data_IF_004982403501
#
_entry.id   IF_004982403501
#
_cell.length_a   1.000
_cell.length_b   1.000
_cell.length_c   1.000
_cell.angle_alpha   90.00
_cell.angle_beta   90.00
_cell.angle_gamma   90.00
#
_symmetry.space_group_name_H-M   'P 1'
#
loop_
_entity.id
_entity.type
_entity.pdbx_description
1 polymer ?
#
# COMPACT_ATOMS: atom_id res chain seq x y z
N UNK A 1 14.22 -20.22 20.53
CA UNK A 1 13.19 -19.89 20.00
C UNK A 1 12.56 -18.74 19.77
N UNK A 2 13.17 -17.77 20.03
CA UNK A 2 12.54 -16.43 20.28
C UNK A 2 11.00 -16.31 19.77
N UNK A 3 9.60 -16.19 20.71
CA UNK A 3 8.36 -15.70 20.88
C UNK A 3 8.27 -14.26 19.89
N UNK A 4 8.05 -14.50 18.90
CA UNK A 4 7.70 -12.84 18.58
C UNK A 4 5.70 -12.73 18.37
N UNK A 5 5.44 -11.60 18.83
CA UNK A 5 4.06 -11.34 19.11
C UNK A 5 3.06 -9.88 18.63
N UNK A 6 2.39 -9.92 18.01
CA UNK A 6 1.74 -8.82 17.25
C UNK A 6 0.74 -8.04 18.39
N UNK A 7 1.37 -6.77 19.05
CA UNK A 7 1.21 -6.25 19.60
C UNK A 7 0.54 -4.79 19.75
N UNK A 8 0.50 -3.71 20.52
CA UNK A 8 -0.43 -2.10 19.71
C UNK A 8 -1.17 -2.73 19.01
N UNK A 9 -2.17 -3.29 18.83
CA UNK A 9 -3.07 -3.53 17.38
C UNK A 9 -4.03 -2.55 17.75
N UNK A 10 -4.05 -1.75 16.36
CA UNK A 10 -5.22 -1.02 16.22
C UNK A 10 -5.63 -1.01 14.64
N UNK A 11 -7.04 -0.17 14.08
CA UNK A 11 -7.22 -0.53 13.19
C UNK A 11 -8.10 0.82 12.44
N UNK A 12 -8.70 1.07 11.14
CA UNK A 12 -9.13 1.92 11.11
C UNK A 12 -9.87 1.45 9.53
N UNK A 13 -11.88 1.73 9.80
CA UNK A 13 -12.58 1.60 8.94
C UNK A 13 -12.18 2.35 7.66
N UNK A 14 -11.41 1.83 6.69
CA UNK A 14 -11.25 2.87 5.06
C UNK A 14 -12.47 2.49 3.97
N UNK A 15 -12.49 3.59 3.55
CA UNK A 15 -13.84 3.23 2.43
C UNK A 15 -13.11 3.68 0.88
N UNK A 16 -11.62 3.96 0.68
CA UNK A 16 -10.58 3.99 0.15
C UNK A 16 -9.64 3.56 -0.02
N UNK A 17 -8.72 2.89 -0.52
CA UNK A 17 -7.83 2.65 -0.52
C UNK A 17 -6.95 2.45 -1.90
N UNK A 18 -5.66 3.38 -2.02
CA UNK A 18 -4.59 3.36 -3.04
C UNK A 18 -3.41 2.76 -2.99
N UNK A 19 -2.84 1.78 -3.88
CA UNK A 19 -1.74 0.74 -4.08
C UNK A 19 -1.21 1.39 -5.18
N UNK A 20 0.08 2.00 -4.69
CA UNK A 20 1.04 2.27 -5.40
C UNK A 20 2.38 1.70 -5.58
N UNK A 21 2.79 0.52 -6.67
CA UNK A 21 4.10 -0.55 -7.07
C UNK A 21 4.93 0.37 -6.61
N UNK A 22 6.42 -0.25 -5.97
CA UNK A 22 7.47 0.22 -5.63
C UNK A 22 8.55 -0.57 -6.35
N UNK A 23 9.51 0.69 -7.20
CA UNK A 23 10.78 -0.07 -7.90
C UNK A 23 11.55 -0.63 -6.98
N UNK A 24 12.40 -1.39 -7.19
CA UNK A 24 13.64 -1.59 -6.85
C UNK A 24 14.28 -0.74 -6.08
N UNK A 25 14.37 0.56 -6.02
CA UNK A 25 14.77 1.38 -4.99
C UNK A 25 14.28 1.88 -4.01
N UNK A 26 12.96 1.38 -4.64
CA UNK A 26 11.98 1.71 -3.24
C UNK A 26 11.35 3.10 -3.33
N UNK A 27 11.15 3.78 -5.01
CA UNK A 27 10.54 5.05 -5.61
C UNK A 27 9.12 4.04 -6.01
N UNK A 28 7.96 5.13 -6.07
CA UNK A 28 6.55 4.48 -6.13
C UNK A 28 6.65 5.23 -8.17
N UNK A 29 6.05 4.03 -8.37
CA UNK A 29 5.17 4.10 -9.86
C UNK A 29 4.21 4.43 -9.56
N UNK A 30 3.91 5.82 -9.45
CA UNK A 30 2.55 6.18 -9.71
C UNK A 30 1.55 6.51 -10.53
N UNK A 31 2.16 6.23 -12.08
CA UNK A 31 1.39 5.81 -13.31
C UNK A 31 0.76 4.53 -13.14
N UNK A 32 1.50 3.57 -12.60
CA UNK A 32 0.67 2.64 -12.05
C UNK A 32 -0.05 1.90 -10.89
N UNK A 33 -0.59 3.01 -10.18
CA UNK A 33 -1.11 3.22 -8.84
C UNK A 33 -2.66 3.30 -8.61
N UNK A 34 -2.74 2.34 -8.46
CA UNK A 34 -4.68 1.57 -8.26
C UNK A 34 -5.85 1.92 -7.21
N UNK A 35 -6.34 2.30 -7.65
CA UNK A 35 -7.62 3.19 -6.48
C UNK A 35 -8.68 2.22 -6.66
N UNK A 36 -8.94 1.62 -5.56
CA UNK A 36 -10.21 0.63 -5.03
C UNK A 36 -10.93 1.86 -4.19
N UNK A 37 -12.14 2.06 -4.41
CA UNK A 37 -13.79 2.29 -3.70
C UNK A 37 -14.69 1.29 -2.80
N UNK A 38 -14.92 1.22 -1.73
CA UNK A 38 -15.57 0.23 -1.17
C UNK A 38 -17.08 1.30 -0.97
N UNK A 39 -18.00 0.40 -1.19
CA UNK A 39 -19.49 0.93 -0.53
C UNK A 39 -19.73 0.68 0.83
N UNK A 40 -19.33 -1.01 1.34
CA UNK A 40 -18.56 -0.96 3.35
C UNK A 40 -17.24 -1.00 3.24
N UNK A 41 -16.49 -0.47 4.56
CA UNK A 41 -15.16 -0.13 4.81
C UNK A 41 -14.63 -1.62 4.86
N UNK A 42 -13.63 -1.55 4.71
CA UNK A 42 -12.27 -2.71 4.65
C UNK A 42 -11.87 -1.62 5.98
N UNK A 43 -11.08 -3.01 7.05
CA UNK A 43 -10.34 -2.66 7.93
C UNK A 43 -8.90 -2.44 7.56
N UNK A 44 -8.18 -1.40 7.96
CA UNK A 44 -6.62 -1.06 7.72
C UNK A 44 -6.43 -1.35 8.94
N UNK A 45 -5.62 -2.77 9.37
CA UNK A 45 -4.98 -2.68 10.52
C UNK A 45 -3.31 -2.46 10.48
N UNK A 46 -3.15 -1.69 11.94
CA UNK A 46 -1.59 -1.73 12.09
C UNK A 46 -1.31 -2.25 13.65
N UNK A 47 -0.12 -2.65 13.59
CA UNK A 47 0.47 -3.30 14.80
C UNK A 47 1.95 -3.13 15.04
N UNK A 48 2.53 -3.57 16.26
CA UNK A 48 3.80 -3.27 16.27
C UNK A 48 4.26 -4.98 16.67
N UNK A 49 5.38 -5.40 15.97
CA UNK A 49 5.83 -6.94 15.96
C UNK A 49 6.83 -6.78 17.51
N UNK A 50 6.67 -7.42 18.30
CA UNK A 50 7.55 -7.46 19.62
C UNK A 50 8.30 -8.38 19.75
N UNK A 51 9.08 -8.65 20.21
CA UNK A 51 9.69 -9.93 21.01
C UNK A 51 9.46 -10.06 22.42
N UNK A 52 8.66 -11.64 22.74
CA UNK A 52 8.61 -11.46 24.43
C UNK A 52 9.81 -11.77 24.76
N UNK A 53 10.28 -11.34 26.05
CA UNK A 53 11.33 -11.66 26.73
C UNK A 53 11.00 -12.99 27.14
N UNK A 54 12.06 -13.77 27.23
CA UNK A 54 12.23 -14.92 27.41
C UNK A 54 13.24 -14.75 29.23
N UNK A 55 12.24 -14.50 29.96
CA UNK A 55 12.23 -14.78 30.95
C UNK A 55 14.12 -15.61 31.64
N UNK A 56 14.42 -16.39 30.72
CA UNK A 56 15.48 -17.35 30.57
C UNK A 56 16.77 -16.91 29.92
N UNK A 57 16.94 -16.02 29.54
CA UNK A 57 18.12 -15.30 29.06
C UNK A 57 19.00 -14.43 30.29
N UNK A 58 20.68 -15.15 29.65
CA UNK A 58 21.04 -14.87 30.80
C UNK A 58 21.31 -13.86 31.26
N UNK A 59 22.28 -13.03 32.29
CA UNK A 59 22.68 -11.74 32.34
C UNK A 59 23.70 -11.53 31.48
N UNK A 60 23.30 -10.64 30.73
CA UNK A 60 24.94 -10.48 29.42
C UNK A 60 23.97 -10.03 27.87
N UNK A 61 22.37 -10.77 27.96
CA UNK A 61 21.94 -10.21 26.86
C UNK A 61 21.64 -8.20 26.97
N UNK A 62 22.92 -7.73 27.17
CA UNK A 62 22.55 -6.53 26.83
C UNK A 62 22.18 -5.94 25.62
N UNK A 63 21.12 -5.01 25.58
CA UNK A 63 21.12 -3.53 25.16
C UNK A 63 20.98 -4.60 23.40
N UNK A 64 20.50 -4.77 22.76
CA UNK A 64 20.44 -5.19 20.82
C UNK A 64 19.49 -3.87 20.46
N UNK A 65 20.24 -2.69 20.97
CA UNK A 65 20.11 -1.57 20.09
C UNK A 65 18.44 -1.22 19.58
N UNK A 66 18.00 0.34 19.89
CA UNK A 66 17.23 0.99 19.80
C UNK A 66 16.99 1.21 18.42
N UNK A 67 16.39 -0.54 17.73
CA UNK A 67 16.06 -0.28 16.22
C UNK A 67 14.64 0.10 16.52
N UNK A 68 13.73 0.93 15.70
CA UNK A 68 12.22 1.18 16.03
C UNK A 68 11.56 -0.39 15.70
N UNK A 69 10.65 -0.13 16.32
CA UNK A 69 9.77 -1.60 16.48
C UNK A 69 9.25 -1.66 15.05
N UNK A 70 9.28 -3.13 14.57
CA UNK A 70 8.91 -3.83 13.18
C UNK A 70 7.50 -3.41 13.26
N UNK A 71 6.99 -2.50 12.68
CA UNK A 71 5.69 -2.17 12.07
C UNK A 71 4.98 -3.44 11.21
N UNK A 72 3.89 -3.52 11.17
CA UNK A 72 3.27 -4.59 10.30
C UNK A 72 1.72 -4.10 10.25
N UNK A 73 1.49 -4.38 9.12
CA UNK A 73 0.11 -3.84 8.52
C UNK A 73 -0.58 -4.82 8.09
N UNK A 74 -2.12 -4.53 7.93
CA UNK A 74 -3.04 -5.81 7.73
C UNK A 74 -4.68 -5.07 6.62
N UNK A 75 -4.80 -5.99 5.44
CA UNK A 75 -6.26 -5.39 5.52
C UNK A 75 -6.61 -6.45 5.82
N UNK A 76 -7.92 -6.50 6.30
CA UNK A 76 -8.70 -7.44 6.93
C UNK A 76 -10.37 -6.94 6.82
N UNK A 77 -11.60 -7.19 6.13
CA UNK A 77 -12.47 -7.55 5.84
C UNK A 77 -13.34 -8.63 6.46
N UNK A 78 -14.87 -8.92 6.13
CA UNK A 78 -15.65 -10.20 6.53
C UNK A 78 -15.34 -10.39 5.43
N UNK A 79 -15.87 -12.04 5.55
CA UNK A 79 -16.24 -13.15 4.76
C UNK A 79 -16.64 -12.74 3.35
N UNK A 80 -17.90 -12.18 4.04
CA UNK A 80 -19.01 -11.58 2.76
C UNK A 80 -18.83 -10.32 2.75
N UNK A 81 -18.38 -9.85 2.52
CA UNK A 81 -18.02 -8.06 2.36
C UNK A 81 -18.67 -7.93 0.56
N UNK A 82 -19.54 -7.28 0.42
CA UNK A 82 -20.29 -7.02 -0.53
C UNK A 82 -19.42 -7.16 -1.69
N UNK A 83 -18.01 -6.43 -1.71
CA UNK A 83 -17.01 -6.24 -2.55
C UNK A 83 -15.86 -7.32 -2.79
N UNK A 84 -16.19 -7.99 -1.98
CA UNK A 84 -15.04 -9.48 -1.59
C UNK A 84 -13.64 -9.73 -3.10
N UNK A 85 -14.42 -9.47 -4.49
CA UNK A 85 -14.06 -9.70 -5.42
C UNK A 85 -13.12 -8.48 -5.36
N UNK A 86 -12.67 -7.53 -5.14
CA UNK A 86 -12.00 -6.06 -5.07
C UNK A 86 -11.17 -6.29 -4.16
N UNK A 87 -11.33 -6.69 -3.09
CA UNK A 87 -10.66 -7.13 -1.77
C UNK A 87 -9.73 -8.07 -2.34
N UNK A 88 -10.09 -8.91 -2.93
CA UNK A 88 -9.15 -9.84 -3.52
C UNK A 88 -7.74 -9.71 -4.39
N UNK A 89 -8.63 -8.68 -5.49
CA UNK A 89 -7.81 -7.90 -6.36
C UNK A 89 -6.58 -7.18 -5.60
N UNK A 90 -7.47 -6.65 -4.70
CA UNK A 90 -6.40 -5.66 -4.16
C UNK A 90 -4.84 -6.40 -3.41
N UNK A 91 -5.97 -7.88 -2.38
CA UNK A 91 -4.47 -8.88 -1.96
C UNK A 91 -3.74 -9.41 -3.25
N UNK A 92 -4.27 -9.52 -3.98
CA UNK A 92 -3.41 -10.39 -5.34
C UNK A 92 -2.35 -8.93 -5.78
N UNK A 93 -2.89 -8.08 -6.34
CA UNK A 93 -1.45 -7.19 -6.31
C UNK A 93 -0.41 -6.98 -5.67
N UNK A 94 -0.68 -6.67 -4.16
CA UNK A 94 0.01 -6.72 -2.96
C UNK A 94 0.87 -7.83 -2.92
N UNK A 95 0.51 -9.19 -3.35
CA UNK A 95 1.30 -10.69 -2.92
C UNK A 95 1.88 -10.31 -4.50
N UNK A 96 1.71 -10.16 -5.68
CA UNK A 96 2.64 -9.83 -6.75
C UNK A 96 3.73 -8.49 -6.74
N UNK A 97 3.54 -8.17 -6.04
CA UNK A 97 4.52 -7.12 -5.76
C UNK A 97 5.43 -8.11 -4.09
N UNK A 98 5.21 -9.04 -3.75
CA UNK A 98 6.13 -9.15 -2.39
C UNK A 98 7.59 -9.00 -2.47
N UNK A 99 8.07 -8.60 -3.60
CA UNK A 99 9.52 -8.60 -3.30
C UNK A 99 10.06 -7.24 -3.74
N UNK A 100 9.42 -6.05 -4.28
CA UNK A 100 9.68 -5.05 -4.02
C UNK A 100 9.10 -4.25 -3.58
N UNK A 101 7.83 -4.19 -3.09
CA UNK A 101 6.83 -3.95 -1.91
C UNK A 101 5.58 -3.07 -2.96
N UNK A 102 4.84 -2.27 -2.03
CA UNK A 102 3.69 -1.53 -2.18
C UNK A 102 4.29 -0.08 -1.22
N UNK A 103 3.41 1.08 -1.86
CA UNK A 103 3.14 2.11 -0.72
C UNK A 103 1.61 1.52 -0.80
N UNK A 104 0.78 1.89 0.35
CA UNK A 104 -0.58 1.74 0.68
C UNK A 104 -0.66 3.12 1.10
N UNK A 105 -1.96 3.86 0.20
CA UNK A 105 -2.66 5.10 0.77
C UNK A 105 -3.98 4.88 1.01
N UNK A 106 -4.58 5.17 1.92
CA UNK A 106 -6.38 5.05 2.64
C UNK A 106 -6.75 6.16 3.06
N UNK A 107 -8.07 5.82 3.06
CA UNK A 107 -9.14 7.04 3.31
C UNK A 107 -10.04 7.01 4.05
N UNK A 108 -10.46 7.44 5.21
CA UNK A 108 -12.07 7.29 6.11
C UNK A 108 -12.85 8.54 6.13
N UNK A 109 -13.79 8.58 5.47
CA UNK A 109 -14.70 9.52 5.47
C UNK A 109 -14.67 9.90 6.83
N UNK A 110 -14.87 11.43 7.65
CA UNK A 110 -14.72 11.66 9.21
C UNK A 110 -16.21 12.55 8.97
N UNK A 111 -15.99 13.82 8.38
CA UNK A 111 -17.35 14.54 8.09
C UNK A 111 -17.34 15.08 7.13
N UNK A 112 -18.63 15.78 6.55
CA UNK A 112 -18.47 15.97 5.13
C UNK A 112 -17.37 17.11 4.40
N UNK A 113 -17.13 16.68 3.55
CA UNK A 113 -15.61 17.04 3.31
C UNK A 113 -14.08 16.57 3.27
N UNK A 114 -14.63 16.08 4.64
CA UNK A 114 -13.18 15.56 5.40
C UNK A 114 -12.53 14.55 5.82
N UNK A 115 -11.55 14.14 5.48
CA UNK A 115 -10.99 12.74 5.46
C UNK A 115 -9.93 12.36 6.42
N UNK A 116 -9.68 11.15 7.07
CA UNK A 116 -8.76 11.15 7.98
C UNK A 116 -8.09 10.13 6.47
N UNK A 117 -6.65 10.49 7.04
CA UNK A 117 -5.19 10.07 5.67
C UNK A 117 -4.37 9.39 6.29
N UNK A 118 -4.06 8.29 6.09
CA UNK A 118 -3.07 7.39 6.64
C UNK A 118 -2.16 6.54 4.91
N UNK A 119 -0.41 7.24 4.74
CA UNK A 119 0.13 6.67 4.12
C UNK A 119 1.14 5.60 4.64
N UNK A 120 1.06 4.35 4.31
CA UNK A 120 2.42 3.33 4.69
C UNK A 120 3.27 3.53 3.49
N UNK A 121 4.16 4.31 3.25
CA UNK A 121 5.30 4.25 2.43
C UNK A 121 5.88 2.80 1.30
N UNK A 122 5.82 2.14 2.73
CA UNK A 122 6.45 0.94 1.52
C UNK A 122 5.68 -0.69 3.16
N UNK A 123 4.82 -0.81 2.31
CA UNK A 123 4.26 -2.50 2.90
C UNK A 123 5.09 -3.35 1.87
N UNK A 124 5.67 -4.47 2.61
CA UNK A 124 6.08 -5.45 1.87
C UNK A 124 5.17 -6.80 2.33
N UNK A 125 4.72 -7.54 1.13
CA UNK A 125 3.69 -8.72 1.61
C UNK A 125 4.20 -9.71 2.27
N UNK A 126 3.39 -10.46 3.79
CA UNK A 126 3.59 -11.70 3.95
C UNK A 126 2.77 -12.66 3.94
N UNK A 127 2.87 -13.92 3.33
CA UNK A 127 1.81 -14.79 3.14
C UNK A 127 1.47 -15.28 4.34
N UNK A 128 1.69 -15.30 5.55
CA UNK A 128 1.48 -15.61 6.76
C UNK A 128 0.47 -14.76 7.21
N UNK A 129 -0.79 -14.43 6.80
CA UNK A 129 -2.42 -13.64 6.88
C UNK A 129 -2.84 -14.15 8.32
N UNK A 130 -2.34 -15.72 8.90
CA UNK A 130 -3.36 -16.44 9.57
C UNK A 130 -2.71 -15.56 11.25
N UNK A 131 -1.25 -14.83 11.03
CA UNK A 131 -0.83 -14.22 12.25
C UNK A 131 -1.35 -13.24 13.01
N UNK A 132 -2.19 -12.62 11.72
CA UNK A 132 -2.88 -11.49 12.05
C UNK A 132 -3.92 -11.34 13.30
N UNK A 133 -3.79 -11.28 14.39
CA UNK A 133 -4.29 -11.18 15.42
C UNK A 133 -6.20 -10.67 15.54
N UNK A 134 -6.14 -9.51 14.69
CA UNK A 134 -7.46 -9.60 14.49
C UNK A 134 -8.83 -10.51 13.53
N UNK A 135 -8.05 -11.58 13.29
CA UNK A 135 -8.66 -12.67 12.80
C UNK A 135 -10.14 -13.34 13.74
N UNK A 136 -10.13 -12.42 14.47
CA UNK A 136 -11.22 -13.03 15.63
C UNK A 136 -12.31 -12.25 15.75
N UNK A 137 -12.09 -11.19 15.09
CA UNK A 137 -13.41 -10.17 15.34
C UNK A 137 -14.59 -10.27 15.15
N UNK A 138 -15.60 -10.22 15.77
CA UNK A 138 -17.18 -10.34 15.37
C UNK A 138 -17.84 -10.19 14.27
N UNK A 139 -18.29 -10.78 13.35
CA UNK A 139 -18.48 -11.61 12.09
C UNK A 139 -18.01 -11.58 10.96
N UNK A 140 -17.21 -12.85 11.34
CA UNK A 140 -16.12 -13.66 10.20
C UNK A 140 -14.97 -12.96 9.50
N UNK A 141 -14.53 -12.04 10.31
CA UNK A 141 -13.01 -11.09 9.75
C UNK A 141 -12.16 -12.01 9.19
N UNK A 142 -11.38 -12.56 8.14
CA UNK A 142 -9.97 -12.20 8.10
C UNK A 142 -8.71 -11.63 6.99
N UNK A 143 -7.86 -11.64 7.52
CA UNK A 143 -6.33 -10.72 6.70
C UNK A 143 -6.55 -11.65 5.64
N UNK A 144 -6.52 -10.11 4.32
CA UNK A 144 -6.76 -10.68 3.06
C UNK A 144 -5.78 -10.67 2.47
N UNK A 145 -4.97 -9.53 3.32
CA UNK A 145 -3.42 -9.02 2.98
C UNK A 145 -2.58 -8.79 4.00
N UNK A 146 -1.42 -9.32 4.50
CA UNK A 146 -0.25 -8.86 5.91
C UNK A 146 0.84 -8.65 5.26
N UNK A 147 1.67 -7.80 5.91
CA UNK A 147 2.73 -7.42 6.04
C UNK A 147 3.96 -6.83 6.63
N UNK A 148 5.12 -6.40 6.72
CA UNK A 148 5.98 -5.49 7.22
C UNK A 148 5.59 -4.23 6.65
N UNK A 149 5.61 -3.21 7.65
CA UNK A 149 6.10 -2.30 6.86
C UNK A 149 7.35 -1.79 7.06
N UNK A 150 7.92 -1.38 5.67
CA UNK A 150 9.48 -1.02 6.35
C UNK A 150 9.53 0.31 6.20
N UNK A 151 10.88 0.71 7.03
CA UNK A 151 11.01 2.36 6.89
C UNK A 151 12.12 2.79 5.82
N UNK A 152 11.32 4.05 5.37
CA UNK A 152 12.07 4.56 4.02
C UNK A 152 12.98 5.36 4.19
N UNK A 153 14.01 5.17 3.17
CA UNK A 153 15.58 6.38 3.37
C UNK A 153 15.38 7.53 3.33
N UNK A 154 15.14 7.79 2.04
CA UNK A 154 14.51 9.44 1.45
C UNK A 154 13.55 9.43 0.51
N UNK A 155 12.71 9.99 0.33
CA UNK A 155 12.46 10.06 -1.11
C UNK A 155 11.12 11.23 -1.16
N UNK A 156 11.19 11.73 -2.51
CA UNK A 156 9.91 12.79 -2.84
C UNK A 156 8.89 11.66 -3.09
N UNK A 157 8.05 12.01 -2.45
CA UNK A 157 6.62 11.38 -2.23
C UNK A 157 5.56 13.08 -2.96
N UNK A 158 4.86 12.46 -4.18
CA UNK A 158 4.02 13.67 -4.61
C UNK A 158 3.57 14.17 -3.67
N UNK A 159 2.75 15.42 -3.87
CA UNK A 159 1.85 16.34 -3.10
C UNK A 159 0.63 15.31 -3.00
N UNK A 160 0.53 14.94 -1.29
CA UNK A 160 -0.58 14.20 -0.68
C UNK A 160 -1.38 14.79 -0.05
N UNK A 161 -2.75 14.80 -0.60
CA UNK A 161 -3.92 15.26 0.68
C UNK A 161 -3.04 14.50 2.11
N UNK A 162 -2.92 15.69 3.37
CA UNK A 162 -3.42 16.80 2.94
C UNK A 162 -2.01 18.09 2.61
N UNK A 163 -0.84 17.55 2.33
CA UNK A 163 0.26 18.20 2.41
C UNK A 163 0.16 18.92 0.13
N UNK A 164 -0.24 20.27 0.37
CA UNK A 164 -0.34 20.71 -0.81
C UNK A 164 1.09 21.03 -1.81
N UNK A 165 2.05 20.44 -1.55
CA UNK A 165 3.52 20.15 -1.98
C UNK A 165 4.05 18.62 -1.86
N UNK A 166 5.02 18.42 -2.63
CA UNK A 166 5.60 16.63 -2.81
C UNK A 166 6.53 17.33 -1.48
N UNK A 167 6.10 16.08 -0.45
CA UNK A 167 7.35 15.97 0.57
C UNK A 167 7.91 15.32 0.88
N UNK A 168 9.37 15.56 0.56
CA UNK A 168 10.00 14.06 1.31
C UNK A 168 9.83 13.77 2.63
N UNK A 169 9.64 12.12 2.27
CA UNK A 169 9.66 11.40 3.40
C UNK A 169 10.50 11.04 4.21
N UNK A 170 10.74 11.64 5.74
CA UNK A 170 12.51 11.73 6.45
C UNK A 170 12.49 10.50 6.57
N UNK A 171 14.13 10.13 6.32
CA UNK A 171 14.34 8.73 6.98
C UNK A 171 13.85 8.12 8.38
N UNK A 172 13.38 6.75 8.09
CA UNK A 172 12.67 6.10 9.20
C UNK A 172 11.54 5.84 9.24
N UNK A 173 10.66 6.71 8.10
CA UNK A 173 8.90 7.22 8.47
C UNK A 173 8.33 5.67 7.56
N UNK A 174 8.20 5.15 8.58
CA UNK A 174 7.02 3.91 8.08
C UNK A 174 5.51 4.05 8.32
N UNK A 175 4.75 5.39 8.81
CA UNK A 175 3.49 5.59 8.54
C UNK A 175 3.27 7.30 8.94
N UNK A 176 2.51 8.10 7.40
CA UNK A 176 2.22 9.02 7.99
C UNK A 176 0.50 8.63 8.10
N UNK A 177 0.30 9.98 8.90
CA UNK A 177 -1.34 10.54 9.61
C UNK A 177 -1.45 11.51 9.46
N UNK A 178 -2.46 11.84 8.76
CA UNK A 178 -2.96 13.38 8.71
C UNK A 178 -4.45 13.69 8.90
N UNK A 179 -5.55 14.46 8.71
CA UNK A 179 -6.78 14.97 8.53
C UNK A 179 -6.47 15.77 7.13
N UNK A 180 -7.56 15.70 6.23
CA UNK A 180 -7.13 16.44 4.86
C UNK A 180 -8.95 16.95 4.08
N UNK A 181 -8.83 17.87 3.73
CA UNK A 181 -10.23 18.23 2.63
C UNK A 181 -10.33 17.77 1.17
N UNK A 182 -8.82 17.42 1.05
CA UNK A 182 -8.73 16.91 -0.23
C UNK A 182 -9.31 15.39 -0.40
N UNK A 183 -9.91 15.16 -1.58
CA UNK A 183 -11.38 13.92 -1.47
C UNK A 183 -9.94 12.88 -1.92
N UNK A 184 -10.00 11.96 -1.73
CA UNK A 184 -9.59 10.36 -2.26
C UNK A 184 -9.74 10.66 -4.26
N UNK A 185 -8.52 10.25 -4.82
CA UNK A 185 -8.65 10.12 -5.95
C UNK A 185 -9.80 9.00 -6.74
N UNK A 186 -10.25 9.04 -7.85
CA UNK A 186 -11.24 8.23 -8.74
C UNK A 186 -10.79 6.70 -8.12
N UNK A 187 -11.63 5.73 -8.69
CA UNK A 187 -11.16 3.91 -8.65
C UNK A 187 -10.69 4.03 -10.08
N UNK A 188 -10.05 2.78 -10.24
CA UNK A 188 -8.95 2.50 -11.18
C UNK A 188 -7.50 3.25 -11.04
N UNK A 189 -7.69 2.94 -12.68
CA UNK A 189 -5.68 3.08 -12.79
C UNK A 189 -5.83 5.26 -12.86
N UNK A 190 -4.57 5.52 -12.50
CA UNK A 190 -4.85 6.96 -13.15
C UNK A 190 -5.10 7.23 -14.39
N UNK A 191 -5.81 8.32 -14.97
CA UNK A 191 -5.84 8.82 -16.36
C UNK A 191 -4.46 8.64 -17.18
N UNK A 192 -4.29 8.25 -18.10
CA UNK A 192 -3.43 8.36 -18.99
C UNK A 192 -2.84 9.96 -19.32
N UNK A 193 -1.58 10.11 -19.34
CA UNK A 193 -1.77 11.70 -19.64
C UNK A 193 -2.12 11.78 -21.34
N UNK A 194 -2.75 13.16 -21.15
CA UNK A 194 -3.21 13.44 -22.20
C UNK A 194 -1.90 13.94 -22.86
N UNK A 195 -1.23 13.38 -24.04
CA UNK A 195 -0.44 13.60 -24.88
C UNK A 195 -0.53 15.09 -25.16
N UNK A 196 0.55 16.21 -25.03
CA UNK A 196 0.69 17.36 -24.81
C UNK A 196 0.06 17.75 -26.27
N UNK A 197 -0.84 18.62 -26.37
CA UNK A 197 -1.53 19.12 -27.73
C UNK A 197 -1.10 19.75 -28.72
N UNK A 198 0.84 19.74 -28.76
CA UNK A 198 1.60 20.34 -29.46
C UNK A 198 2.37 18.92 -29.95
N UNK A 199 2.18 17.46 -29.79
CA UNK A 199 2.46 16.39 -30.54
C UNK A 199 1.92 16.41 -32.28
N UNK A 200 2.78 16.74 -33.03
CA UNK A 200 2.19 16.65 -34.52
C UNK A 200 1.90 15.14 -34.57
N UNK A 201 0.56 15.08 -35.43
CA UNK A 201 -0.30 13.82 -35.61
C UNK A 201 0.88 12.74 -35.93
N UNK A 202 0.95 12.10 -35.81
CA UNK A 202 2.38 10.81 -36.17
C UNK A 202 1.96 10.68 -36.89
N UNK A 203 2.99 10.85 -38.12
CA UNK A 203 3.39 10.77 -39.43
C UNK A 203 2.53 9.72 -40.14
N UNK A 204 1.85 9.56 -40.63
CA UNK A 204 1.39 7.73 -40.86
C UNK A 204 2.22 7.28 -42.01
N UNK A 205 2.86 6.42 -40.94
CA UNK A 205 3.76 5.59 -41.52
C UNK A 205 3.51 4.87 -43.29
N UNK A 206 3.78 5.32 -44.22
CA UNK A 206 3.26 4.65 -45.69
C UNK A 206 3.93 3.33 -45.10
N UNK A 207 3.07 2.37 -45.31
CA UNK A 207 3.41 0.84 -45.67
C UNK A 207 4.47 0.68 -46.65
N UNK A 208 5.86 -0.15 -46.41
CA UNK A 208 6.65 -0.10 -47.42
C UNK A 208 5.47 -1.31 -48.76
N UNK A 209 5.88 -0.05 -49.82
CA UNK A 209 5.23 -1.54 -51.21
C UNK A 209 5.63 -2.56 -50.76
N UNK A 210 4.83 -3.73 -51.77
CA UNK A 210 5.40 -5.08 -51.25
C UNK A 210 6.30 -5.24 -52.97
N UNK A 211 7.38 -5.95 -52.45
CA UNK A 211 8.28 -6.07 -53.07
C UNK A 211 7.91 -6.63 -54.52
N UNK A 212 7.96 -6.65 -55.68
CA UNK A 212 7.42 -7.66 -56.70
C UNK A 212 8.11 -8.71 -57.26
N UNK A 213 7.47 -9.59 -57.25
CA UNK A 213 8.39 -10.90 -57.64
C UNK A 213 9.13 -10.96 -58.73
N UNK A 214 10.63 -11.51 -59.04
CA UNK A 214 10.84 -11.40 -60.50
C UNK A 214 10.39 -12.22 -61.40
N UNK A 215 10.39 -12.17 -62.74
CA UNK A 215 9.56 -13.19 -63.86
C UNK A 215 10.71 -14.22 -63.09
N UNK A 216 9.83 -15.44 -63.58
CA UNK A 216 10.35 -16.94 -64.29
C UNK A 216 10.65 -16.56 -65.69
#
# INVERSE_FOLDING_TARGET
>A
MDREEITHVSSAAVTVLRVTPLEEDGTPDHGWAMTYHYREPVLLGSGALERIPSFLNAPGENLREWLPPRRLAAIVAPLDHEQSRDVYALAQGLWQRRRTGSAVEAWQPQEPGTWWYTLIPWWRYNPDTDRWPLKELEGDHRAYAFGDVRPVNTYAWPALPPFPEAKALGPGTQVVIAFTETPPPPPGLPPSPEPPHDYPAAVPRRRPAPRGRPPV
#
